data_IF_360256123457
#
_entry.id   IF_360256123457
#
_cell.length_a   1.000
_cell.length_b   1.000
_cell.length_c   1.000
_cell.angle_alpha   90.00
_cell.angle_beta   90.00
_cell.angle_gamma   90.00
#
_symmetry.space_group_name_H-M   'P 1'
#
loop_
_entity.id
_entity.type
_entity.pdbx_description
1 polymer ?
#
# COMPACT_ATOMS: atom_id res chain seq x y z
N UNK A 1 -6.93 -8.49 43.50
CA UNK A 1 -7.31 -7.85 41.49
C UNK A 1 -7.03 -6.70 41.22
N UNK A 2 -5.57 -6.65 40.16
CA UNK A 2 -5.61 -5.66 39.72
C UNK A 2 -5.30 -5.64 38.00
N UNK A 3 -4.64 -4.83 36.87
CA UNK A 3 -4.99 -4.87 35.91
C UNK A 3 -3.94 -5.56 35.30
N UNK A 4 -3.05 -5.86 35.68
CA UNK A 4 -1.88 -7.18 35.17
C UNK A 4 -3.05 -8.89 34.99
N UNK A 5 -3.31 -8.54 36.57
CA UNK A 5 -4.28 -10.03 36.89
C UNK A 5 -5.73 -10.47 35.86
N UNK A 6 -5.98 -9.27 35.09
CA UNK A 6 -6.76 -9.40 34.22
C UNK A 6 -6.35 -9.27 32.74
N UNK A 7 -4.81 -9.19 32.84
CA UNK A 7 -4.47 -9.57 31.17
C UNK A 7 -3.73 -8.62 30.47
N UNK A 8 -4.06 -7.40 30.69
CA UNK A 8 -3.46 -6.28 30.78
C UNK A 8 -1.96 -5.63 31.14
N UNK A 9 -1.12 -5.02 30.39
CA UNK A 9 0.45 -4.98 31.30
C UNK A 9 0.64 -3.56 30.77
N UNK A 10 0.38 -2.66 31.79
CA UNK A 10 0.47 -1.32 31.53
C UNK A 10 2.26 -1.18 31.50
N UNK A 11 3.20 -1.79 32.17
CA UNK A 11 4.14 -1.36 32.39
C UNK A 11 4.75 -1.91 30.40
N UNK A 12 4.58 -3.05 30.36
CA UNK A 12 4.66 -3.24 28.52
C UNK A 12 4.44 -2.16 27.67
N UNK A 13 2.86 -1.26 27.90
CA UNK A 13 2.32 -0.54 27.29
C UNK A 13 3.27 1.02 27.06
N UNK A 14 4.69 0.93 28.23
CA UNK A 14 5.05 2.47 28.28
C UNK A 14 6.13 2.11 27.83
N UNK A 15 6.42 0.83 27.99
CA UNK A 15 8.20 0.45 27.30
C UNK A 15 8.11 0.25 25.79
N UNK A 16 6.47 -0.03 25.08
CA UNK A 16 6.52 -0.30 23.51
C UNK A 16 6.77 1.17 23.24
N UNK A 17 6.02 2.46 23.89
CA UNK A 17 6.43 3.69 23.75
C UNK A 17 7.47 4.21 23.66
N UNK A 18 7.93 3.93 24.64
CA UNK A 18 9.87 4.42 24.76
C UNK A 18 10.44 4.27 23.68
N UNK A 19 10.13 2.40 23.29
CA UNK A 19 11.13 1.56 21.85
C UNK A 19 11.02 2.40 20.65
N UNK A 20 9.02 2.91 20.44
CA UNK A 20 9.03 3.33 19.42
C UNK A 20 9.43 4.69 18.94
N UNK A 21 9.78 5.64 20.01
CA UNK A 21 9.68 7.18 19.83
C UNK A 21 10.88 7.59 18.98
N UNK A 22 12.36 6.73 18.20
CA UNK A 22 13.14 7.14 17.65
C UNK A 22 12.52 6.77 16.51
N UNK A 23 11.90 5.44 16.24
CA UNK A 23 11.40 5.54 14.39
C UNK A 23 10.02 6.54 14.14
N UNK A 24 9.56 6.72 15.04
CA UNK A 24 8.36 7.93 15.06
C UNK A 24 8.97 9.13 14.57
N UNK A 25 9.76 9.48 15.51
CA UNK A 25 10.91 10.85 15.07
C UNK A 25 11.60 11.37 14.10
N UNK A 26 11.87 9.76 13.07
CA UNK A 26 12.27 9.91 12.05
C UNK A 26 11.23 10.09 10.72
N UNK A 27 9.99 9.89 11.40
CA UNK A 27 8.65 10.63 10.21
C UNK A 27 8.98 11.95 10.33
N UNK A 28 8.91 12.51 11.06
CA UNK A 28 7.85 14.11 11.89
C UNK A 28 8.36 14.92 10.70
N UNK A 29 7.16 15.74 10.01
CA UNK A 29 7.70 16.68 9.56
C UNK A 29 7.38 18.59 10.09
N UNK A 30 7.73 19.39 9.18
CA UNK A 30 7.90 21.24 9.93
C UNK A 30 6.10 21.44 10.56
N UNK A 31 5.20 20.63 9.55
CA UNK A 31 3.83 21.21 9.96
C UNK A 31 3.11 20.38 11.24
N UNK A 32 4.32 19.12 11.95
CA UNK A 32 3.56 18.50 12.88
C UNK A 32 4.00 19.30 14.59
N UNK A 33 2.65 19.20 14.92
CA UNK A 33 2.84 20.45 16.09
C UNK A 33 2.50 19.77 17.30
N UNK A 34 3.33 19.58 18.26
CA UNK A 34 3.74 18.88 19.21
C UNK A 34 4.92 17.89 19.20
N UNK A 35 4.26 16.29 19.98
CA UNK A 35 4.81 15.21 19.98
C UNK A 35 3.79 14.00 20.68
N UNK A 36 4.43 12.50 20.64
CA UNK A 36 4.24 11.44 20.88
C UNK A 36 3.30 11.72 22.55
N UNK A 37 2.20 11.33 22.67
CA UNK A 37 1.83 10.96 24.25
C UNK A 37 1.10 12.33 24.74
N UNK A 38 0.46 13.13 23.75
CA UNK A 38 -0.80 13.95 23.62
C UNK A 38 -2.14 13.20 23.52
N UNK A 39 -3.14 13.64 23.99
CA UNK A 39 -4.57 13.35 23.33
C UNK A 39 -4.75 13.11 21.82
N UNK A 40 -3.82 14.00 21.00
CA UNK A 40 -4.48 14.23 20.06
C UNK A 40 -3.13 14.24 18.87
N UNK A 41 -2.48 14.10 17.60
CA UNK A 41 -1.77 14.57 16.37
C UNK A 41 -2.38 15.99 16.44
N UNK A 42 -1.91 16.78 16.01
CA UNK A 42 -1.74 17.94 15.32
C UNK A 42 -0.70 18.52 14.00
N UNK A 43 -1.56 19.02 13.41
CA UNK A 43 -1.19 19.62 12.12
C UNK A 43 -1.10 20.74 11.25
N UNK A 44 -0.39 21.44 10.92
CA UNK A 44 -0.56 22.58 10.70
C UNK A 44 -1.03 22.94 9.06
N UNK A 45 -1.75 23.53 8.81
CA UNK A 45 -2.56 23.79 7.90
C UNK A 45 -1.47 25.18 6.58
N UNK A 46 -0.31 25.54 7.18
CA UNK A 46 0.26 26.67 7.26
C UNK A 46 0.78 26.98 5.51
N UNK A 47 1.51 25.21 5.89
CA UNK A 47 2.25 25.24 4.20
C UNK A 47 1.23 24.86 2.94
N UNK A 48 -0.49 25.20 3.38
CA UNK A 48 -0.93 25.14 2.12
C UNK A 48 -2.14 25.82 1.66
N UNK A 49 -1.76 26.86 2.68
CA UNK A 49 -2.75 28.41 2.44
C UNK A 49 -2.69 29.39 1.23
N UNK A 50 -2.42 28.21 -0.09
CA UNK A 50 -2.01 29.41 -1.32
C UNK A 50 -2.90 28.22 -1.91
N UNK A 51 -3.71 26.84 -1.94
CA UNK A 51 -3.96 26.07 -2.79
C UNK A 51 -5.48 26.83 -2.90
N UNK A 52 -6.20 27.00 -3.82
CA UNK A 52 -7.20 27.81 -4.35
C UNK A 52 -8.28 27.29 -3.13
N UNK A 53 -8.77 25.46 -3.28
CA UNK A 53 -9.58 24.83 -2.51
C UNK A 53 -9.22 23.59 -2.06
N UNK A 54 -8.36 23.86 -1.15
CA UNK A 54 -7.66 22.70 -0.09
C UNK A 54 -9.10 21.87 0.08
N UNK A 55 -8.50 20.74 -0.39
CA UNK A 55 -9.63 19.46 -0.26
C UNK A 55 -8.70 18.09 0.36
N UNK A 56 -9.57 17.59 1.66
CA UNK A 56 -8.32 16.62 2.66
C UNK A 56 -9.40 15.36 1.55
N UNK A 57 -8.75 14.53 1.51
CA UNK A 57 -8.59 12.93 1.10
C UNK A 57 -8.16 11.92 2.16
N UNK A 58 -8.56 10.94 2.60
CA UNK A 58 -8.32 10.37 3.23
C UNK A 58 -8.37 8.21 2.49
N UNK A 59 -7.14 7.57 3.80
CA UNK A 59 -7.52 6.00 3.06
C UNK A 59 -7.39 5.63 4.80
N UNK A 60 -8.33 4.47 4.65
CA UNK A 60 -8.14 3.22 6.03
C UNK A 60 -7.62 1.85 5.20
N UNK A 61 -7.16 1.15 5.76
CA UNK A 61 -6.68 -0.28 5.18
C UNK A 61 -6.03 -0.57 6.48
N UNK A 62 -5.76 -2.45 6.02
CA UNK A 62 -5.07 -2.63 7.01
C UNK A 62 -4.15 -3.79 6.16
N UNK A 63 -3.35 -4.73 6.94
CA UNK A 63 -2.22 -5.56 5.66
C UNK A 63 -3.29 -6.86 5.72
N UNK A 64 -4.40 -7.41 5.81
CA UNK A 64 -5.17 -8.19 5.81
C UNK A 64 -4.41 -9.38 6.22
N UNK A 65 -4.80 -10.61 5.69
CA UNK A 65 -3.98 -12.11 6.39
C UNK A 65 -3.13 -12.27 5.66
N UNK A 66 -2.15 -11.38 5.42
CA UNK A 66 -0.61 -11.56 5.33
C UNK A 66 0.17 -11.72 6.19
N UNK A 67 -0.66 -11.07 7.24
CA UNK A 67 0.01 -10.86 9.07
C UNK A 67 0.12 -12.34 9.20
N UNK A 68 -0.84 -13.40 9.24
CA UNK A 68 -0.30 -14.97 9.50
C UNK A 68 1.13 -15.85 8.79
N UNK A 69 1.70 -14.91 7.90
CA UNK A 69 3.12 -15.29 7.47
C UNK A 69 4.20 -14.36 8.53
N UNK A 70 3.93 -13.39 8.73
CA UNK A 70 4.70 -12.79 9.82
C UNK A 70 4.95 -13.31 11.01
N UNK A 71 3.33 -13.85 11.37
CA UNK A 71 3.13 -14.98 12.77
C UNK A 71 4.28 -16.13 12.54
N UNK A 72 4.32 -16.69 11.38
CA UNK A 72 4.74 -18.24 10.85
C UNK A 72 6.50 -18.13 10.88
N UNK A 73 7.02 -17.06 10.68
CA UNK A 73 8.18 -16.34 10.45
C UNK A 73 9.07 -15.73 11.77
N UNK A 74 8.09 -15.72 12.28
CA UNK A 74 8.81 -14.20 13.04
C UNK A 74 9.04 -13.36 12.89
N UNK A 75 8.69 -12.52 11.64
CA UNK A 75 9.16 -11.47 10.85
C UNK A 75 8.03 -10.31 10.60
N UNK A 76 8.24 -9.26 11.66
CA UNK A 76 7.36 -8.10 11.80
C UNK A 76 7.54 -6.89 11.28
N UNK A 77 8.63 -6.61 10.79
CA UNK A 77 9.26 -4.79 10.10
C UNK A 77 8.75 -5.01 9.25
N UNK A 78 8.00 -5.61 8.16
CA UNK A 78 7.59 -5.25 7.01
C UNK A 78 5.69 -5.17 7.16
N UNK A 79 5.26 -5.50 7.87
CA UNK A 79 3.76 -5.49 7.93
C UNK A 79 3.06 -4.48 8.06
N UNK A 80 4.37 -2.99 8.63
CA UNK A 80 4.10 -2.13 9.04
C UNK A 80 3.71 -0.85 7.70
N UNK A 81 4.99 -1.75 6.72
CA UNK A 81 5.13 -0.60 5.57
C UNK A 81 3.72 -1.44 4.33
N UNK A 82 3.37 -2.34 4.50
CA UNK A 82 2.10 -2.88 3.90
C UNK A 82 1.31 -2.20 4.62
N UNK A 83 0.35 -1.86 5.36
CA UNK A 83 -0.81 -1.43 6.45
C UNK A 83 -0.13 0.10 5.87
N UNK A 84 1.01 0.91 5.41
CA UNK A 84 0.66 2.36 5.60
C UNK A 84 0.29 2.37 3.46
N UNK A 85 1.47 1.42 2.97
CA UNK A 85 1.28 1.45 1.54
C UNK A 85 -0.14 1.26 0.79
N UNK A 86 -1.19 0.49 1.68
CA UNK A 86 -2.83 0.46 1.25
C UNK A 86 -3.31 1.66 1.45
N UNK A 87 -3.04 2.34 2.32
CA UNK A 87 -3.85 3.63 2.76
C UNK A 87 -3.38 5.04 1.83
N UNK A 88 -1.92 4.84 1.99
CA UNK A 88 -1.18 6.66 1.37
C UNK A 88 -1.35 6.42 -0.38
N UNK A 89 -1.35 5.07 -1.24
CA UNK A 89 -1.53 4.46 -2.60
C UNK A 89 -2.79 4.97 -2.70
N UNK A 90 -3.70 5.13 -2.16
CA UNK A 90 -5.60 5.20 -2.40
C UNK A 90 -5.34 7.43 -2.58
N UNK A 91 -4.92 7.25 -1.58
CA UNK A 91 -4.38 8.79 -1.79
C UNK A 91 -3.54 9.28 -2.56
N UNK A 92 -2.84 9.07 -3.07
CA UNK A 92 -1.81 9.69 -4.10
C UNK A 92 -2.72 8.92 -5.45
N UNK A 93 -3.12 7.98 -5.71
CA UNK A 93 -4.62 7.51 -6.74
C UNK A 93 -5.58 8.68 -6.75
N UNK A 94 -6.19 9.20 -5.71
CA UNK A 94 -7.23 10.54 -5.59
C UNK A 94 -5.86 11.95 -6.21
N UNK A 95 -5.10 12.14 -6.21
CA UNK A 95 -3.88 12.99 -6.82
C UNK A 95 -3.79 13.83 -5.47
N UNK A 96 -3.70 13.36 -4.19
CA UNK A 96 -3.42 13.71 -3.08
C UNK A 96 -1.89 13.71 -2.26
N UNK A 97 -1.43 14.45 -1.28
CA UNK A 97 -0.01 14.26 -0.74
C UNK A 97 -0.84 13.88 0.47
N UNK A 98 0.12 12.16 0.92
CA UNK A 98 -0.37 11.98 1.99
C UNK A 98 0.53 12.91 3.46
N UNK A 99 -0.33 13.59 4.17
CA UNK A 99 0.32 14.59 5.13
C UNK A 99 0.55 13.50 6.48
N UNK A 100 -0.19 12.74 7.23
CA UNK A 100 0.20 12.26 8.18
C UNK A 100 -0.35 10.74 8.37
N UNK A 101 -0.24 10.19 9.64
CA UNK A 101 -0.75 8.44 9.27
C UNK A 101 -0.51 8.53 10.81
N UNK A 102 -1.70 7.62 11.02
CA UNK A 102 -2.19 6.77 12.77
C UNK A 102 -2.61 5.31 12.14
N UNK A 103 -2.03 4.54 13.04
CA UNK A 103 -2.10 3.51 13.47
C UNK A 103 -3.00 2.84 14.23
N UNK A 104 -3.34 1.18 14.44
CA UNK A 104 -4.12 0.84 15.07
C UNK A 104 -3.60 -0.27 15.44
N UNK A 105 -2.75 -0.73 16.40
CA UNK A 105 -2.57 -2.26 16.82
C UNK A 105 -3.56 -3.17 17.74
N UNK A 106 -4.25 -3.99 17.39
CA UNK A 106 -4.75 -4.89 18.45
C UNK A 106 -3.82 -6.04 18.32
N UNK A 107 -3.86 -6.31 19.90
CA UNK A 107 -2.87 -7.53 20.03
C UNK A 107 -3.42 -8.80 21.42
N UNK A 108 -3.16 -9.51 21.39
CA UNK A 108 -3.40 -10.60 22.20
C UNK A 108 -2.86 -10.37 23.44
N UNK A 109 -1.70 -9.86 23.39
CA UNK A 109 -0.56 -9.45 24.56
C UNK A 109 0.73 -8.30 23.75
N UNK A 110 0.45 -7.30 24.68
CA UNK A 110 2.02 -6.63 24.12
C UNK A 110 3.00 -7.31 24.62
N UNK A 111 4.23 -7.73 23.74
CA UNK A 111 5.42 -7.67 23.65
C UNK A 111 6.19 -6.45 23.10
N UNK A 112 7.01 -5.88 23.64
CA UNK A 112 7.23 -4.26 23.63
C UNK A 112 8.44 -4.27 22.37
N UNK A 113 8.94 -5.43 22.50
CA UNK A 113 9.99 -5.35 21.16
C UNK A 113 9.43 -5.71 20.14
N UNK A 114 8.34 -6.14 19.95
CA UNK A 114 7.46 -6.77 18.55
C UNK A 114 6.40 -5.47 18.18
N UNK A 115 6.28 -4.98 19.04
CA UNK A 115 5.11 -3.84 18.81
C UNK A 115 6.23 -2.71 18.25
N UNK A 116 7.39 -2.57 18.79
CA UNK A 116 7.98 -1.41 18.62
C UNK A 116 8.54 -2.24 17.04
N UNK A 117 8.93 -3.07 16.89
CA UNK A 117 9.34 -3.90 15.48
C UNK A 117 8.27 -3.31 14.29
N UNK A 118 7.30 -3.70 14.81
CA UNK A 118 5.28 -3.39 13.94
C UNK A 118 5.61 -2.08 13.75
N UNK A 119 6.14 -0.82 14.66
CA UNK A 119 6.06 0.56 14.20
C UNK A 119 7.26 1.00 13.37
N UNK A 120 7.96 0.05 13.82
CA UNK A 120 9.54 0.52 13.02
C UNK A 120 9.13 0.36 11.35
N UNK A 121 8.40 -0.50 10.62
CA UNK A 121 7.97 -1.17 9.51
C UNK A 121 6.62 0.00 9.16
N UNK A 122 6.02 0.75 9.88
CA UNK A 122 5.22 1.58 9.97
C UNK A 122 5.62 2.42 9.71
N UNK A 123 6.36 2.96 10.81
CA UNK A 123 7.78 4.18 10.19
C UNK A 123 8.15 4.59 8.96
N UNK A 124 8.69 3.35 8.38
CA UNK A 124 8.95 3.53 6.99
C UNK A 124 8.58 3.51 5.64
N UNK A 125 7.26 2.95 5.89
CA UNK A 125 6.26 3.19 5.34
C UNK A 125 5.97 4.43 5.01
N UNK A 126 6.10 5.06 6.36
CA UNK A 126 5.42 6.86 6.66
C UNK A 126 6.92 7.72 5.74
N UNK A 127 8.39 7.24 6.02
CA UNK A 127 9.45 8.08 5.23
C UNK A 127 9.13 7.72 3.96
N UNK A 128 8.84 6.53 3.52
CA UNK A 128 8.76 6.40 1.92
C UNK A 128 7.61 7.53 1.24
N UNK A 129 6.61 7.25 1.61
CA UNK A 129 4.77 8.19 1.24
C UNK A 129 5.51 9.91 2.01
N UNK A 130 6.40 10.43 2.45
CA UNK A 130 7.01 11.57 2.97
C UNK A 130 5.45 12.20 3.81
N UNK A 131 4.98 11.38 4.54
CA UNK A 131 4.05 11.63 5.22
C UNK A 131 4.52 11.24 7.04
N UNK A 132 4.03 11.99 8.23
CA UNK A 132 4.28 11.76 9.52
C UNK A 132 2.68 10.83 10.61
N UNK A 133 3.96 10.06 11.07
CA UNK A 133 3.27 8.94 12.06
C UNK A 133 3.14 9.67 12.67
N UNK A 134 2.17 10.87 13.22
CA UNK A 134 1.69 11.91 14.16
C UNK A 134 0.89 11.16 15.79
N UNK A 135 0.33 9.39 15.61
CA UNK A 135 0.13 9.18 16.77
C UNK A 135 -0.59 7.50 16.12
N UNK A 136 -0.93 6.63 16.80
CA UNK A 136 -1.80 5.61 17.44
C UNK A 136 -2.18 5.49 18.48
N UNK A 137 -2.73 3.78 18.40
CA UNK A 137 -3.11 2.95 19.78
C UNK A 137 -2.55 1.86 20.24
N UNK A 138 -2.40 0.72 21.17
CA UNK A 138 -1.94 -0.47 20.78
C UNK A 138 -2.93 -0.98 22.23
N UNK A 139 -3.79 -1.37 21.46
CA UNK A 139 -4.52 -2.44 22.39
C UNK A 139 -4.71 -3.63 22.52
N UNK A 140 -4.23 -4.51 24.14
CA UNK A 140 -4.31 -5.42 24.20
C UNK A 140 -5.87 -6.10 24.52
N UNK A 141 -6.07 -6.97 23.65
CA UNK A 141 -7.35 -7.92 23.56
C UNK A 141 -7.35 -9.31 24.71
N UNK A 142 -7.23 -9.38 25.90
CA UNK A 142 -6.95 -10.68 26.43
C UNK A 142 -8.17 -11.38 26.21
N UNK A 143 -8.44 -12.76 25.96
CA UNK A 143 -9.30 -13.67 25.49
C UNK A 143 -10.19 -13.40 24.03
N UNK A 144 -10.00 -11.99 23.96
CA UNK A 144 -10.59 -12.08 22.31
C UNK A 144 -9.50 -12.29 21.38
N UNK A 145 -7.99 -12.91 20.94
CA UNK A 145 -7.38 -12.61 20.43
C UNK A 145 -5.95 -13.66 20.92
N UNK A 146 -5.57 -14.59 20.44
CA UNK A 146 -4.20 -15.41 20.73
C UNK A 146 -3.49 -14.19 21.08
N UNK A 147 -2.59 -14.72 22.33
CA UNK A 147 -1.43 -13.59 23.02
C UNK A 147 -0.38 -13.44 22.22
N UNK A 148 0.21 -14.55 21.46
CA UNK A 148 1.04 -13.93 20.27
C UNK A 148 0.57 -13.47 19.04
N UNK A 149 -0.49 -13.14 18.34
CA UNK A 149 -1.33 -12.69 17.71
C UNK A 149 -1.48 -11.12 17.29
N UNK A 150 -1.57 -10.20 16.50
CA UNK A 150 -2.30 -9.31 16.62
C UNK A 150 -2.88 -9.03 14.90
N UNK A 151 -3.53 -8.00 14.96
CA UNK A 151 -3.87 -7.19 13.87
C UNK A 151 -3.58 -5.79 13.60
N UNK A 152 -3.24 -5.07 12.53
CA UNK A 152 -2.62 -3.97 12.33
C UNK A 152 -3.87 -3.21 11.28
N UNK A 153 -4.04 -2.17 11.98
CA UNK A 153 -4.98 -1.21 10.77
C UNK A 153 -4.33 0.28 10.93
N UNK A 154 -4.55 0.90 9.16
CA UNK A 154 -3.96 2.22 9.12
C UNK A 154 -5.12 2.98 8.88
N UNK A 155 -4.85 4.82 9.07
CA UNK A 155 -5.57 5.81 9.04
C UNK A 155 -4.29 7.17 8.21
N UNK A 156 -5.33 7.53 6.67
CA UNK A 156 -3.50 8.54 6.59
C UNK A 156 -5.11 9.53 5.83
N UNK A 157 -4.52 10.94 6.26
CA UNK A 157 -4.84 12.04 5.51
C UNK A 157 -4.25 12.44 5.08
N UNK A 158 -4.50 13.31 3.55
CA UNK A 158 -3.75 13.61 2.21
C UNK A 158 -4.63 15.01 2.05
N UNK A 159 -3.97 15.84 1.28
CA UNK A 159 -4.77 16.84 0.80
C UNK A 159 -4.20 16.90 -0.72
N UNK A 160 -5.32 18.00 -1.49
CA UNK A 160 -5.36 18.24 -2.59
C UNK A 160 -6.14 19.20 -2.89
N UNK A 161 -5.74 20.26 -4.01
CA UNK A 161 -6.40 21.46 -4.52
C UNK A 161 -7.67 20.55 -5.61
N UNK A 162 -8.75 20.97 -4.93
CA UNK A 162 -10.23 20.33 -5.35
C UNK A 162 -10.13 19.79 -6.96
N UNK A 163 -9.05 21.51 -7.95
CA UNK A 163 -8.76 21.10 -9.73
C UNK A 163 -8.43 20.46 -9.82
N UNK A 164 -7.03 19.13 -8.30
CA UNK A 164 -6.81 18.76 -9.06
C UNK A 164 -6.53 17.49 -9.07
N UNK A 165 -7.55 16.78 -8.58
CA UNK A 165 -8.53 15.84 -7.91
C UNK A 165 -8.30 14.96 -9.25
N UNK A 166 -7.60 13.50 -9.00
CA UNK A 166 -8.04 12.72 -10.41
C UNK A 166 -8.76 11.82 -10.13
N UNK A 167 -10.14 12.00 -11.09
CA UNK A 167 -11.23 11.20 -10.96
C UNK A 167 -12.00 10.93 -12.59
N UNK A 168 -11.18 10.55 -13.54
CA UNK A 168 -11.20 9.92 -14.78
C UNK A 168 -11.76 10.62 -15.94
N UNK A 169 -12.73 12.11 -15.41
CA UNK A 169 -13.32 12.45 -16.21
C UNK A 169 -13.05 13.10 -17.43
N UNK A 170 -11.47 13.28 -17.50
CA UNK A 170 -10.93 13.78 -18.89
C UNK A 170 -10.58 13.12 -19.36
N UNK A 171 -10.87 11.52 -19.45
CA UNK A 171 -10.13 10.71 -20.18
C UNK A 171 -10.91 10.52 -21.85
N UNK A 172 -9.47 10.36 -22.66
CA UNK A 172 -10.19 10.22 -23.70
C UNK A 172 -9.67 9.04 -24.08
N UNK A 173 -10.26 9.05 -25.80
CA UNK A 173 -9.45 7.69 -26.63
C UNK A 173 -8.22 8.09 -26.90
N UNK A 174 -7.32 6.96 -26.80
CA UNK A 174 -6.12 7.23 -27.46
C UNK A 174 -5.02 7.18 -26.12
N UNK A 175 -5.86 7.89 -24.93
CA UNK A 175 -4.82 8.03 -23.80
C UNK A 175 -4.15 6.90 -23.05
N UNK A 176 -2.47 7.08 -22.99
CA UNK A 176 -1.74 6.08 -23.17
C UNK A 176 -1.80 5.61 -21.21
N UNK A 177 -2.08 3.92 -20.62
CA UNK A 177 -1.38 3.66 -19.47
C UNK A 177 -0.52 2.99 -19.64
N UNK A 178 0.21 3.35 -18.35
CA UNK A 178 1.26 3.29 -17.76
C UNK A 178 1.23 2.58 -16.49
N UNK A 179 1.73 1.74 -16.59
CA UNK A 179 2.06 0.74 -15.34
C UNK A 179 3.14 0.78 -14.58
N UNK A 180 2.88 0.54 -13.12
CA UNK A 180 4.26 0.58 -12.41
C UNK A 180 4.51 -0.46 -12.08
N UNK A 181 5.78 -1.33 -12.12
CA UNK A 181 5.70 -3.04 -11.35
C UNK A 181 6.27 -2.47 -9.70
N UNK A 182 4.82 -3.58 -9.76
CA UNK A 182 4.55 -3.86 -7.77
C UNK A 182 5.81 -4.93 -7.31
N UNK A 183 5.99 -4.88 -5.97
CA UNK A 183 7.36 -5.91 -5.53
C UNK A 183 6.92 -6.99 -5.45
N UNK A 184 5.45 -7.57 -5.50
CA UNK A 184 5.54 -8.84 -5.49
C UNK A 184 3.78 -9.10 -5.17
N UNK A 185 3.31 -9.76 -4.56
CA UNK A 185 1.86 -10.00 -4.40
C UNK A 185 1.25 -9.01 -3.34
N UNK A 186 1.72 -7.91 -3.08
CA UNK A 186 1.56 -6.89 -2.14
C UNK A 186 1.27 -7.23 -0.51
N UNK A 187 0.01 -7.20 -0.65
CA UNK A 187 -1.25 -7.26 0.61
C UNK A 187 -2.34 -7.83 0.20
N UNK A 188 -2.58 -8.23 -0.78
CA UNK A 188 -3.93 -8.94 -1.21
C UNK A 188 -3.76 -10.52 -1.74
N UNK A 189 -4.66 -10.98 -1.32
CA UNK A 189 -5.30 -12.34 -1.91
C UNK A 189 -4.43 -13.25 -1.09
N UNK A 190 -4.09 -13.04 0.14
CA UNK A 190 -3.46 -13.84 0.65
C UNK A 190 -4.17 -14.87 1.37
N UNK A 191 -5.56 -14.79 1.73
CA UNK A 191 -5.99 -16.17 1.96
C UNK A 191 -6.75 -17.06 1.10
N UNK A 192 -6.14 -16.82 -0.21
CA UNK A 192 -5.64 -17.69 -1.29
C UNK A 192 -4.47 -18.14 -1.69
N UNK A 193 -2.88 -17.40 -1.08
CA UNK A 193 -1.73 -18.02 -0.63
C UNK A 193 -1.81 -18.87 -0.24
N UNK A 194 -2.55 -18.88 1.32
CA UNK A 194 -2.49 -19.64 2.23
C UNK A 194 -3.15 -21.31 1.95
N UNK A 195 -4.12 -21.34 0.91
CA UNK A 195 -4.57 -22.79 0.13
C UNK A 195 -3.59 -22.75 -0.86
N UNK A 196 -2.63 -22.08 -1.66
CA UNK A 196 -2.20 -23.08 -2.62
C UNK A 196 -0.54 -23.52 -1.82
N UNK A 197 -0.49 -22.78 -0.85
CA UNK A 197 1.40 -23.55 0.23
C UNK A 197 0.80 -23.84 0.95
N UNK A 198 1.59 -24.41 1.57
CA UNK A 198 1.58 -24.80 2.97
C UNK A 198 2.10 -24.27 4.22
N UNK A 199 1.62 -23.40 5.05
CA UNK A 199 1.46 -22.72 5.96
C UNK A 199 2.49 -22.86 7.24
N UNK A 200 3.41 -23.32 7.11
CA UNK A 200 4.66 -23.90 7.85
C UNK A 200 5.90 -23.33 8.01
N UNK A 201 6.94 -23.28 8.50
CA UNK A 201 8.37 -22.76 8.70
C UNK A 201 9.23 -23.33 7.84
N UNK A 202 9.10 -24.36 7.53
CA UNK A 202 9.73 -25.53 6.63
C UNK A 202 9.28 -25.12 4.96
N UNK A 203 8.20 -24.86 4.15
CA UNK A 203 7.97 -24.37 3.44
C UNK A 203 8.04 -23.16 3.04
N UNK A 204 8.23 -22.54 4.11
CA UNK A 204 7.92 -20.80 3.84
C UNK A 204 9.47 -20.32 3.31
N UNK A 205 10.25 -21.34 4.69
CA UNK A 205 11.90 -20.86 4.12
C UNK A 205 12.55 -21.58 3.24
N UNK A 206 11.68 -22.58 2.13
CA UNK A 206 12.56 -22.97 1.17
C UNK A 206 12.95 -22.32 0.06
N UNK A 207 14.05 -22.17 0.19
CA UNK A 207 14.95 -21.49 -1.20
C UNK A 207 14.29 -22.04 -2.40
N UNK A 208 13.79 -21.14 -3.42
CA UNK A 208 13.50 -21.44 -4.64
C UNK A 208 14.31 -20.37 -6.29
N UNK A 209 14.76 -21.49 -6.68
CA UNK A 209 15.70 -21.17 -8.14
C UNK A 209 14.96 -19.94 -9.02
N UNK A 210 13.91 -20.28 -9.17
CA UNK A 210 13.11 -19.12 -9.96
C UNK A 210 12.56 -18.22 -9.60
N UNK A 211 12.27 -18.23 -8.22
CA UNK A 211 12.91 -16.55 -7.46
C UNK A 211 13.53 -15.95 -6.71
N UNK A 212 14.85 -16.66 -6.76
CA UNK A 212 16.29 -16.09 -6.20
C UNK A 212 16.35 -15.64 -4.94
N UNK A 213 14.81 -16.44 -3.96
CA UNK A 213 15.02 -16.23 -2.44
C UNK A 213 14.14 -17.37 -1.80
N UNK A 214 14.17 -17.38 -0.74
CA UNK A 214 12.85 -17.85 -0.13
C UNK A 214 11.45 -17.68 -0.35
N UNK A 215 10.83 -18.71 -0.37
CA UNK A 215 8.69 -18.35 -0.75
C UNK A 215 8.60 -17.38 0.49
N UNK A 216 9.19 -17.51 1.84
CA UNK A 216 8.24 -16.39 2.57
C UNK A 216 8.79 -14.97 2.17
N UNK A 217 10.13 -14.86 1.99
CA UNK A 217 10.86 -13.65 1.42
C UNK A 217 9.85 -13.24 0.77
N UNK A 218 9.61 -14.25 -0.44
CA UNK A 218 8.72 -13.56 -1.62
C UNK A 218 7.70 -12.76 -1.60
N UNK A 219 6.95 -13.53 -0.39
CA UNK A 219 5.59 -13.34 -0.11
C UNK A 219 5.41 -12.32 0.84
N UNK A 220 6.62 -12.04 1.88
CA UNK A 220 6.45 -11.03 3.01
C UNK A 220 7.02 -9.10 1.88
N UNK A 221 7.03 -9.48 0.56
CA UNK A 221 7.71 -8.78 0.31
C UNK A 221 7.07 -7.20 0.85
N UNK A 222 7.25 -6.40 1.13
CA UNK A 222 6.75 -4.91 1.30
C UNK A 222 5.59 -4.70 0.17
N UNK A 223 4.40 -4.08 0.18
CA UNK A 223 3.54 -3.53 -0.80
C UNK A 223 4.38 -1.94 -1.24
N UNK A 224 4.59 -2.05 -2.37
CA UNK A 224 5.34 -0.60 -3.07
C UNK A 224 4.43 0.44 -2.95
N UNK A 225 5.07 1.44 -2.29
CA UNK A 225 4.59 3.09 -1.99
C UNK A 225 4.80 3.99 -3.37
N UNK A 226 3.74 4.50 -3.85
CA UNK A 226 3.79 4.89 -5.26
C UNK A 226 3.65 6.50 -5.36
N UNK A 227 3.43 7.10 -4.11
CA UNK A 227 3.84 8.43 -3.44
C UNK A 227 4.68 9.38 -4.59
N UNK A 228 6.00 8.94 -4.31
CA UNK A 228 6.88 9.74 -4.51
C UNK A 228 7.07 9.84 -6.24
N UNK A 229 6.70 8.41 -7.18
CA UNK A 229 6.39 8.52 -8.33
C UNK A 229 5.36 9.42 -9.02
N UNK A 230 4.46 9.72 -8.40
CA UNK A 230 3.16 10.52 -8.65
C UNK A 230 3.23 11.54 -8.45
N UNK A 231 4.08 12.10 -7.50
CA UNK A 231 4.37 13.38 -7.07
C UNK A 231 5.64 13.90 -8.41
N UNK A 232 6.47 13.13 -8.12
CA UNK A 232 7.51 13.45 -9.64
C UNK A 232 6.69 13.72 -10.91
N UNK A 233 5.55 13.08 -11.34
CA UNK A 233 4.76 13.02 -12.70
C UNK A 233 4.07 14.61 -12.24
N UNK A 234 3.61 15.04 -11.37
CA UNK A 234 2.71 15.91 -11.26
C UNK A 234 3.71 17.35 -11.06
N UNK A 235 5.45 17.03 -10.91
CA UNK A 235 5.99 18.14 -10.89
C UNK A 235 6.69 18.25 -11.87
N UNK A 236 6.88 17.31 -12.72
CA UNK A 236 7.18 17.51 -14.14
C UNK A 236 6.18 17.51 -15.05
N UNK A 237 4.66 18.59 -14.60
CA UNK A 237 3.99 18.90 -15.15
C UNK A 237 3.07 18.38 -16.02
N UNK A 238 2.73 16.75 -15.66
CA UNK A 238 2.20 16.28 -16.66
C UNK A 238 0.57 15.96 -15.54
N UNK A 239 0.24 15.76 -16.19
CA UNK A 239 -1.24 15.89 -15.71
C UNK A 239 -1.70 14.36 -15.76
N UNK A 240 -2.20 13.91 -14.84
CA UNK A 240 -3.00 12.70 -14.63
C UNK A 240 -4.08 12.62 -14.88
N UNK A 241 -4.42 11.58 -15.62
CA UNK A 241 -6.02 12.03 -16.22
C UNK A 241 -7.19 10.72 -15.08
N UNK A 242 -6.30 9.63 -14.94
CA UNK A 242 -6.64 8.56 -14.30
C UNK A 242 -6.01 8.10 -13.78
N UNK A 243 -6.38 7.32 -12.33
CA UNK A 243 -5.42 6.26 -11.22
C UNK A 243 -6.00 5.42 -10.58
N UNK A 244 -5.18 4.57 -10.94
CA UNK A 244 -5.86 2.72 -10.20
C UNK A 244 -4.64 2.04 -9.45
N UNK A 245 -5.05 2.08 -8.32
CA UNK A 245 -4.24 1.38 -7.30
C UNK A 245 -4.49 -0.43 -7.13
N UNK A 246 -3.92 -1.15 -7.70
CA UNK A 246 -4.24 -2.56 -8.18
C UNK A 246 -4.03 -3.17 -6.91
N UNK A 247 -5.42 -3.44 -6.10
CA UNK A 247 -5.49 -4.07 -4.76
C UNK A 247 -6.39 -5.49 -5.18
N UNK A 248 -6.67 -6.54 -4.24
CA UNK A 248 -7.93 -7.15 -4.19
C UNK A 248 -8.61 -6.91 -5.36
N UNK A 249 -9.37 -8.10 -6.17
CA UNK A 249 -10.06 -7.64 -7.01
C UNK A 249 -9.32 -7.39 -8.55
N UNK A 250 -8.10 -7.46 -8.30
CA UNK A 250 -7.06 -7.29 -9.11
C UNK A 250 -6.97 -6.50 -10.14
N UNK A 251 -7.07 -6.60 -11.77
CA UNK A 251 -7.20 -5.79 -13.40
C UNK A 251 -8.96 -5.53 -13.10
N UNK A 252 -9.62 -6.33 -13.19
CA UNK A 252 -10.66 -6.28 -13.79
C UNK A 252 -12.15 -5.75 -12.38
N UNK A 253 -11.46 -5.63 -11.55
CA UNK A 253 -12.32 -4.53 -10.27
C UNK A 253 -11.94 -3.50 -10.31
N UNK A 254 -10.66 -3.17 -10.43
CA UNK A 254 -9.56 -1.80 -9.82
C UNK A 254 -9.75 -1.06 -10.91
N UNK A 255 -9.27 -1.47 -12.13
CA UNK A 255 -9.13 -0.73 -13.35
C UNK A 255 -10.48 -0.18 -13.70
N UNK A 256 -11.77 -0.52 -13.99
CA UNK A 256 -12.97 -0.10 -14.25
C UNK A 256 -13.31 0.91 -13.21
N UNK A 257 -12.99 1.12 -12.06
CA UNK A 257 -13.49 2.68 -11.45
C UNK A 257 -13.09 3.68 -11.61
N UNK A 258 -11.50 3.84 -12.23
CA UNK A 258 -10.65 4.99 -12.10
C UNK A 258 -11.63 5.67 -13.75
N UNK A 259 -12.60 4.54 -14.16
CA UNK A 259 -12.57 4.69 -15.94
C UNK A 259 -14.20 5.70 -15.96
N UNK A 260 -14.26 6.74 -16.36
CA UNK A 260 -15.96 7.28 -16.67
C UNK A 260 -16.84 5.86 -17.07
N UNK A 261 -18.26 6.71 -17.56
CA UNK A 261 -18.82 6.00 -18.76
C UNK A 261 -18.49 6.05 -20.31
N UNK A 262 -18.42 5.50 -21.06
CA UNK A 262 -18.32 5.24 -22.30
C UNK A 262 -16.59 5.29 -22.47
N UNK A 263 -16.12 4.50 -21.98
CA UNK A 263 -14.89 4.37 -21.86
C UNK A 263 -14.08 3.01 -21.75
N UNK A 264 -12.97 2.22 -21.89
CA UNK A 264 -13.16 0.87 -21.91
C UNK A 264 -11.41 1.12 -22.13
N UNK A 265 -10.87 0.19 -21.05
CA UNK A 265 -8.94 0.09 -20.78
C UNK A 265 -8.80 -1.09 -21.92
N UNK A 266 -8.26 -1.39 -22.39
CA UNK A 266 -7.15 -2.36 -23.27
C UNK A 266 -5.58 -2.22 -22.38
N UNK A 267 -5.54 -3.69 -22.27
CA UNK A 267 -4.12 -3.72 -21.35
C UNK A 267 -3.49 -5.01 -22.15
N UNK A 268 -2.18 -4.63 -22.44
CA UNK A 268 -1.38 -5.47 -23.45
C UNK A 268 -0.77 -6.70 -22.16
N UNK A 269 -1.27 -7.99 -22.42
CA UNK A 269 -0.27 -8.98 -20.78
C UNK A 269 1.00 -8.66 -21.02
N UNK A 270 1.26 -8.77 -22.60
CA UNK A 270 2.83 -9.15 -23.12
C UNK A 270 3.88 -7.88 -22.98
N UNK A 271 3.36 -6.77 -22.64
CA UNK A 271 3.98 -5.29 -22.09
C UNK A 271 4.69 -5.41 -21.37
N UNK A 272 4.93 -6.52 -20.12
CA UNK A 272 5.76 -6.57 -19.03
C UNK A 272 6.15 -8.06 -18.80
N UNK A 273 6.73 -8.03 -17.99
CA UNK A 273 7.21 -9.39 -17.75
C UNK A 273 6.42 -9.73 -16.14
N UNK A 274 5.69 -10.89 -16.38
CA UNK A 274 4.70 -11.56 -14.74
C UNK A 274 5.82 -11.73 -13.62
N UNK A 275 5.93 -11.17 -12.61
CA UNK A 275 7.25 -11.84 -11.72
C UNK A 275 6.69 -13.75 -11.75
N UNK A 276 8.15 -14.03 -11.56
CA UNK A 276 8.23 -15.52 -11.06
C UNK A 276 7.16 -16.04 -9.94
N UNK A 277 7.01 -15.46 -8.80
CA UNK A 277 5.72 -15.64 -7.77
C UNK A 277 4.25 -15.75 -8.21
N UNK A 278 4.13 -15.21 -9.20
CA UNK A 278 2.92 -15.24 -9.95
C UNK A 278 2.58 -16.55 -10.64
N UNK A 279 3.08 -16.56 -11.39
CA UNK A 279 3.74 -18.17 -12.31
C UNK A 279 3.46 -19.19 -11.18
N UNK A 280 4.25 -19.14 -10.44
CA UNK A 280 4.44 -20.08 -9.57
C UNK A 280 2.94 -20.91 -8.71
N UNK A 281 2.15 -19.38 -7.94
CA UNK A 281 1.27 -19.38 -7.43
C UNK A 281 -0.05 -19.84 -8.16
N UNK A 282 0.46 -19.64 -9.62
CA UNK A 282 -0.83 -19.94 -10.74
C UNK A 282 -0.60 -21.86 -11.08
N UNK A 283 0.45 -22.21 -11.27
CA UNK A 283 1.37 -23.35 -11.14
C UNK A 283 0.25 -24.64 -10.11
N UNK A 284 1.29 -23.96 -9.08
CA UNK A 284 0.72 -25.03 -7.61
C UNK A 284 -0.49 -25.01 -7.22
N UNK A 285 -1.40 -23.66 -7.56
CA UNK A 285 -2.72 -23.20 -7.40
C UNK A 285 -3.56 -23.86 -8.37
N UNK A 286 -3.47 -24.45 -9.40
CA UNK A 286 -4.13 -24.76 -10.52
C UNK A 286 -4.85 -23.45 -10.72
N UNK A 287 -4.40 -22.26 -11.01
CA UNK A 287 -5.12 -21.03 -10.76
C UNK A 287 -5.49 -20.15 -12.13
N UNK A 288 -6.59 -20.71 -12.43
CA UNK A 288 -7.02 -20.10 -13.89
C UNK A 288 -6.29 -18.57 -14.15
N UNK A 289 -5.94 -18.26 -15.37
CA UNK A 289 -5.18 -16.98 -15.63
C UNK A 289 -6.52 -16.17 -15.30
N UNK A 290 -7.31 -15.71 -15.94
CA UNK A 290 -8.70 -15.01 -15.03
C UNK A 290 -8.11 -14.60 -13.91
N UNK A 291 -8.44 -15.39 -13.09
CA UNK A 291 -8.49 -16.00 -11.95
C UNK A 291 -7.57 -15.24 -10.78
N UNK A 292 -6.60 -15.45 -11.66
CA UNK A 292 -5.51 -14.50 -10.90
C UNK A 292 -5.03 -13.47 -11.31
N UNK A 293 -5.63 -12.51 -12.37
CA UNK A 293 -5.97 -10.97 -12.70
C UNK A 293 -7.36 -10.32 -12.41
N UNK A 294 -8.10 -11.56 -11.48
CA UNK A 294 -9.27 -11.17 -10.97
C UNK A 294 -8.76 -10.93 -9.11
N UNK A 295 -7.51 -11.59 -9.08
CA UNK A 295 -7.10 -11.66 -7.72
C UNK A 295 -5.61 -10.52 -6.97
N UNK A 296 -4.89 -10.92 -8.00
CA UNK A 296 -3.60 -10.42 -8.02
C UNK A 296 -3.16 -9.22 -8.73
N UNK A 297 -2.49 -8.27 -8.17
CA UNK A 297 -1.75 -7.40 -9.12
C UNK A 297 -0.71 -7.89 -10.45
N UNK A 298 -0.57 -8.94 -10.26
CA UNK A 298 0.28 -9.65 -11.86
C UNK A 298 1.30 -8.89 -11.99
N UNK A 299 2.13 -8.28 -11.73
CA UNK A 299 3.19 -7.23 -11.40
C UNK A 299 3.07 -5.95 -11.81
N UNK A 300 1.77 -5.46 -11.79
CA UNK A 300 1.57 -3.71 -11.62
C UNK A 300 0.64 -3.57 -10.52
N UNK A 301 1.23 -2.87 -9.66
CA UNK A 301 0.56 -2.73 -8.38
C UNK A 301 -0.26 -1.17 -8.37
N UNK A 302 0.29 -0.27 -9.49
CA UNK A 302 -0.39 1.15 -9.99
C UNK A 302 -0.56 1.18 -11.81
N UNK A 303 -1.74 2.09 -12.13
CA UNK A 303 -2.01 2.10 -13.49
C UNK A 303 -2.20 3.74 -13.08
N UNK A 304 -1.51 4.60 -14.40
CA UNK A 304 -2.13 6.09 -14.50
C UNK A 304 -2.65 6.23 -16.27
N UNK A 305 -3.76 7.21 -16.33
CA UNK A 305 -3.62 7.52 -17.43
C UNK A 305 -3.18 8.47 -18.11
N UNK A 306 -2.44 8.97 -19.05
CA UNK A 306 -2.07 10.50 -19.47
C UNK A 306 -2.50 10.75 -20.85
N UNK A 307 -1.99 11.84 -21.34
CA UNK A 307 -2.22 12.23 -22.85
C UNK A 307 -0.86 11.85 -23.12
N UNK A 308 -1.27 10.94 -24.74
CA UNK A 308 0.32 10.41 -25.69
C UNK A 308 1.04 11.37 -25.86
N UNK A 309 1.23 12.52 -25.68
CA UNK A 309 2.33 13.90 -26.11
C UNK A 309 2.99 14.01 -24.51
N UNK A 310 2.77 13.41 -23.09
CA UNK A 310 3.26 13.24 -21.91
C UNK A 310 4.01 11.93 -21.35
N UNK A 311 3.93 10.71 -22.39
CA UNK A 311 4.39 9.79 -22.09
C UNK A 311 6.05 9.83 -21.32
N UNK A 312 6.60 10.02 -22.55
CA UNK A 312 8.05 10.05 -22.22
C UNK A 312 8.38 10.89 -21.11
N UNK A 313 7.72 11.95 -20.56
CA UNK A 313 7.92 12.79 -19.29
C UNK A 313 7.23 11.95 -17.93
N UNK A 314 6.43 11.26 -18.39
CA UNK A 314 5.40 10.68 -17.32
C UNK A 314 6.58 8.97 -16.47
N UNK A 315 7.40 8.74 -18.45
CA UNK A 315 8.28 7.31 -18.08
C UNK A 315 9.71 7.97 -16.81
N UNK A 316 9.97 9.33 -17.59
CA UNK A 316 11.30 9.58 -17.12
C UNK A 316 10.98 9.93 -15.69
N UNK A 317 10.13 10.84 -15.22
CA UNK A 317 9.63 11.00 -13.56
C UNK A 317 9.47 9.38 -12.91
N UNK A 318 8.68 8.78 -13.36
CA UNK A 318 8.48 7.54 -12.55
C UNK A 318 9.97 6.95 -12.71
N UNK A 319 10.87 6.87 -13.51
CA UNK A 319 12.08 6.50 -13.29
C UNK A 319 13.28 7.09 -12.37
N UNK A 320 12.98 8.66 -12.43
CA UNK A 320 13.55 9.33 -11.34
C UNK A 320 13.41 9.01 -10.08
N UNK A 321 12.40 8.70 -9.56
CA UNK A 321 11.57 8.01 -8.57
C UNK A 321 11.72 6.64 -7.98
N UNK A 322 12.81 6.24 -9.11
CA UNK A 322 12.81 4.98 -8.35
C UNK A 322 12.27 3.54 -8.37
N UNK A 323 11.09 3.99 -9.46
CA UNK A 323 9.92 2.77 -10.15
C UNK A 323 10.61 2.59 -11.55
N UNK A 324 9.73 1.35 -12.14
CA UNK A 324 9.96 0.58 -13.23
C UNK A 324 8.59 0.70 -13.84
N UNK A 325 8.18 1.89 -14.99
CA UNK A 325 7.22 2.03 -15.62
C UNK A 325 7.59 0.80 -16.73
N UNK A 326 6.17 0.83 -17.55
CA UNK A 326 5.90 0.12 -18.82
C UNK A 326 4.69 0.93 -19.35
N UNK A 327 4.58 0.84 -20.09
CA UNK A 327 3.09 0.92 -21.32
C UNK A 327 2.38 -0.04 -21.47
N UNK A 328 1.18 -0.07 -20.56
CA UNK A 328 0.54 -1.46 -20.73
C UNK A 328 -0.77 -1.04 -21.20
N UNK A 329 -1.21 -0.22 -21.87
CA UNK A 329 -2.59 -0.18 -22.86
C UNK A 329 -2.43 0.98 -23.42
N UNK A 330 -4.12 1.18 -23.46
CA UNK A 330 -4.89 2.67 -24.05
C UNK A 330 -6.14 2.77 -23.69
N UNK A 331 -6.80 3.53 -23.25
CA UNK A 331 -8.07 3.85 -23.80
C UNK A 331 -8.55 4.04 -24.51
N UNK A 332 -9.73 3.16 -24.58
CA UNK A 332 -10.74 3.78 -25.97
C UNK A 332 -12.08 3.86 -25.68
N UNK A 333 -12.81 4.06 -26.58
CA UNK A 333 -14.26 4.64 -26.32
C UNK A 333 -14.87 2.90 -26.39
N UNK A 334 -15.75 3.06 -25.64
CA UNK A 334 -16.71 1.75 -25.49
C UNK A 334 -17.05 1.30 -24.18
N UNK A 335 -18.06 0.19 -24.02
CA UNK A 335 -18.35 0.09 -22.40
C UNK A 335 -17.85 0.14 -21.61
N UNK A 336 -18.08 0.71 -20.42
CA UNK A 336 -17.12 0.55 -19.05
C UNK A 336 -16.85 -0.30 -18.85
N UNK A 337 -15.34 -0.94 -18.74
CA UNK A 337 -14.77 -2.10 -18.74
C UNK A 337 -12.94 -2.21 -18.93
N UNK A 338 -12.52 -3.15 -18.57
CA UNK A 338 -10.97 -3.63 -19.04
C UNK A 338 -11.35 -4.58 -20.03
N UNK A 339 -10.47 -5.01 -21.35
CA UNK A 339 -9.94 -6.30 -21.98
C UNK A 339 -8.63 -6.43 -21.51
N UNK A 340 -8.39 -7.43 -21.44
CA UNK A 340 -6.65 -7.85 -21.02
C UNK A 340 -6.17 -9.25 -22.75
N UNK A 341 -5.56 -8.53 -23.33
CA UNK A 341 -5.30 -9.29 -24.43
C UNK A 341 -3.81 -9.35 -24.41
#
# INVERSE_FOLDING_TARGET
MDYKNSGVDIEAGYKSVELMKKYVKGTMRPEVLGGLGGFSGAFSMESFKNMEKPTLVSGTDGCGTKVKLAFLLDKHDTIGSDCVAMCVNDIACAGGEPLFFLDYIACGKNYPEKIATIVSGVAEGCKQAGCALIGGETAEHPGLMPENEYDLAGFSVGIVDEKDIITGADLAAGDVLIGMASSGVHSNGFSLVRKIFSMDADTLNTYHEELGKTLGEALLAPTRIYVKALREVKEAGVRVKACSHITGGGFYENIPRMLPEGKHAVIRKDSYEVPAIFQMMAREGKVEEQMMYNTYNMGIGMIVAVDPADVDKTIAAMKAAGDTPYIVGEIKDGEKGVTLC
#
